data_IF_144062875182
#
_entry.id   IF_144062875182
#
_cell.length_a   1.000
_cell.length_b   1.000
_cell.length_c   1.000
_cell.angle_alpha   90.00
_cell.angle_beta   90.00
_cell.angle_gamma   90.00
#
_symmetry.space_group_name_H-M   'P 1'
#
loop_
_entity.id
_entity.type
_entity.pdbx_description
1 polymer ?
#
# COMPACT_ATOMS: atom_id res chain seq x y z
N UNK A 1 19.06 32.86 5.28
CA UNK A 1 18.59 31.66 5.85
C UNK A 1 19.44 30.53 6.20
N UNK A 2 20.24 30.35 7.21
CA UNK A 2 20.98 29.54 7.22
C UNK A 2 20.53 27.97 7.44
N UNK A 3 21.53 27.00 6.74
CA UNK A 3 20.94 25.90 6.90
C UNK A 3 20.65 25.35 8.28
N UNK A 4 21.61 25.82 9.38
CA UNK A 4 21.45 25.41 10.71
C UNK A 4 19.89 26.17 11.36
N UNK A 5 19.40 27.43 10.96
CA UNK A 5 18.52 27.94 11.34
C UNK A 5 17.09 27.12 11.11
N UNK A 6 17.72 26.63 9.91
CA UNK A 6 15.85 26.06 9.44
C UNK A 6 15.74 24.74 9.79
N UNK A 7 16.88 23.56 10.58
CA UNK A 7 17.04 22.87 11.25
C UNK A 7 16.59 23.03 12.82
N UNK A 8 16.96 23.84 13.23
CA UNK A 8 16.30 24.51 14.52
C UNK A 8 15.48 25.29 14.57
N UNK A 9 14.62 25.83 13.35
CA UNK A 9 12.93 26.03 13.76
C UNK A 9 12.16 25.41 13.01
N UNK A 10 12.40 24.64 12.30
CA UNK A 10 11.38 24.19 11.62
C UNK A 10 11.53 22.31 11.77
N UNK A 11 12.98 22.00 11.23
CA UNK A 11 13.70 21.08 11.02
C UNK A 11 13.38 19.66 12.22
N UNK A 12 13.95 20.32 13.35
CA UNK A 12 13.53 19.18 14.97
C UNK A 12 12.74 19.06 15.32
N UNK A 13 11.81 20.14 15.11
CA UNK A 13 10.25 20.75 15.55
C UNK A 13 9.39 19.31 15.12
N UNK A 14 9.71 19.50 13.62
CA UNK A 14 8.90 18.43 13.12
C UNK A 14 9.50 17.26 13.06
N UNK A 15 10.29 16.68 13.15
CA UNK A 15 11.24 15.32 13.26
C UNK A 15 10.81 14.80 14.59
N UNK A 16 10.50 15.91 15.57
CA UNK A 16 10.21 15.39 17.34
C UNK A 16 8.25 15.00 16.78
N UNK A 17 7.51 15.64 16.42
CA UNK A 17 6.49 15.60 16.33
C UNK A 17 6.11 14.52 15.43
N UNK A 18 6.28 14.13 14.25
CA UNK A 18 6.14 13.11 13.28
C UNK A 18 6.87 11.62 13.60
N UNK A 19 8.40 11.70 14.36
CA UNK A 19 9.68 10.35 15.11
C UNK A 19 10.31 11.09 13.96
N UNK A 20 10.27 11.18 12.59
CA UNK A 20 11.43 11.73 11.85
C UNK A 20 10.86 12.77 10.95
N UNK A 21 11.50 13.28 10.09
CA UNK A 21 11.52 14.63 8.99
C UNK A 21 11.39 13.46 7.74
N UNK A 22 11.50 12.40 7.86
CA UNK A 22 11.39 11.40 6.38
C UNK A 22 9.99 11.40 6.77
N UNK A 23 9.28 11.00 7.83
CA UNK A 23 7.77 10.03 8.02
C UNK A 23 6.77 11.74 7.93
N UNK A 24 7.52 13.01 7.83
CA UNK A 24 6.85 14.18 7.88
C UNK A 24 6.44 14.49 6.42
N UNK A 25 7.89 14.23 5.73
CA UNK A 25 7.86 14.36 4.38
C UNK A 25 7.12 13.71 3.71
N UNK A 26 6.60 12.42 3.86
CA UNK A 26 6.20 10.90 3.59
C UNK A 26 4.05 11.57 3.50
N UNK A 27 4.34 12.29 5.05
CA UNK A 27 2.69 12.51 5.13
C UNK A 27 2.47 14.04 4.45
N UNK A 28 3.14 14.71 4.09
CA UNK A 28 2.88 15.95 3.15
C UNK A 28 3.32 15.64 1.78
N UNK A 29 3.67 14.75 1.24
CA UNK A 29 3.53 13.97 0.02
C UNK A 29 1.71 13.05 -0.13
N UNK A 30 1.09 12.79 1.14
CA UNK A 30 -0.04 12.34 1.21
C UNK A 30 -1.26 13.33 0.87
N UNK A 31 -0.80 14.59 1.71
CA UNK A 31 -1.64 15.29 2.21
C UNK A 31 -1.03 16.84 2.19
N UNK A 32 -1.07 17.74 1.38
CA UNK A 32 0.04 18.78 1.39
C UNK A 32 -0.52 20.06 2.44
N UNK A 33 -1.72 19.63 2.54
CA UNK A 33 -2.47 20.68 4.27
C UNK A 33 -1.97 21.10 5.35
N UNK A 34 -0.82 19.61 6.08
CA UNK A 34 -0.05 19.58 6.75
C UNK A 34 0.76 20.68 6.92
N UNK A 35 1.55 20.51 5.52
CA UNK A 35 2.47 22.21 5.81
C UNK A 35 1.94 23.49 5.06
N UNK A 36 2.15 24.66 6.03
CA UNK A 36 1.61 26.10 5.51
C UNK A 36 2.47 26.42 4.39
N UNK A 37 1.33 27.45 3.69
CA UNK A 37 2.03 28.16 2.79
C UNK A 37 3.06 29.12 3.11
N UNK A 38 3.66 28.92 3.80
CA UNK A 38 4.75 30.26 3.81
C UNK A 38 5.75 29.97 2.72
N UNK A 39 6.54 31.45 2.32
CA UNK A 39 8.02 30.67 1.26
C UNK A 39 8.56 29.84 1.56
N UNK A 40 8.84 29.18 2.75
CA UNK A 40 9.68 28.18 3.31
C UNK A 40 8.71 26.72 2.72
N UNK A 41 7.65 26.47 3.46
CA UNK A 41 6.43 25.51 3.44
C UNK A 41 6.42 25.55 1.50
N UNK A 42 6.09 26.36 0.68
CA UNK A 42 5.98 26.30 -0.74
C UNK A 42 7.06 25.69 -1.43
N UNK A 43 8.47 26.19 -0.99
CA UNK A 43 9.23 25.38 -1.86
C UNK A 43 10.00 24.24 -1.24
N UNK A 44 9.16 23.91 0.23
CA UNK A 44 9.82 22.36 0.66
C UNK A 44 8.51 21.25 -0.40
N UNK A 45 7.08 21.79 0.02
CA UNK A 45 6.24 21.32 -0.94
C UNK A 45 6.98 20.79 -2.57
N UNK A 46 7.32 21.67 -3.16
CA UNK A 46 8.17 21.27 -4.24
C UNK A 46 9.11 20.41 -4.17
N UNK A 47 10.00 20.95 -3.46
CA UNK A 47 11.10 20.07 -3.55
C UNK A 47 10.66 18.02 -3.27
N UNK A 48 9.35 18.31 -2.00
CA UNK A 48 8.67 17.03 -2.15
C UNK A 48 7.85 16.34 -3.26
N UNK A 49 7.61 17.07 -4.09
CA UNK A 49 6.81 16.81 -5.46
C UNK A 49 8.13 16.14 -6.67
N UNK A 50 9.00 17.05 -6.05
CA UNK A 50 10.19 17.22 -7.36
C UNK A 50 11.15 15.79 -6.91
N UNK A 51 11.84 15.45 -5.86
CA UNK A 51 13.27 14.64 -5.36
C UNK A 51 12.73 14.29 -4.40
N UNK A 52 11.41 13.98 -3.78
CA UNK A 52 10.74 13.24 -1.82
C UNK A 52 10.31 11.92 -3.23
N UNK A 53 11.31 10.80 -3.07
CA UNK A 53 10.74 9.09 -3.57
C UNK A 53 10.36 9.08 -2.21
N UNK A 54 8.88 9.28 -1.19
CA UNK A 54 8.86 8.37 -0.63
C UNK A 54 8.62 6.75 -0.97
N UNK A 55 9.35 6.17 0.05
CA UNK A 55 8.98 4.94 0.22
C UNK A 55 7.53 3.66 0.07
N UNK A 56 7.21 3.71 -1.19
CA UNK A 56 5.85 3.38 -1.65
C UNK A 56 5.99 1.65 -1.03
N UNK A 57 5.00 1.27 0.04
CA UNK A 57 5.13 -0.12 -0.08
C UNK A 57 3.54 -0.57 -0.81
N UNK A 58 3.71 -1.48 -1.61
CA UNK A 58 2.78 -2.41 -2.21
C UNK A 58 2.33 -3.52 -1.66
N UNK A 59 1.11 -3.51 -0.94
CA UNK A 59 0.79 -4.88 -0.57
C UNK A 59 -0.45 -5.27 -0.99
N UNK A 60 -0.15 -6.66 -1.43
CA UNK A 60 -1.02 -7.48 -2.76
C UNK A 60 -1.67 -8.48 -1.85
N UNK A 61 -2.93 -9.01 -1.91
CA UNK A 61 -3.92 -10.11 -1.43
C UNK A 61 -4.19 -10.57 -2.42
N UNK A 62 -3.53 -12.14 -2.96
CA UNK A 62 -5.20 -12.57 -4.11
C UNK A 62 -5.97 -13.42 -3.49
N UNK A 63 -7.34 -13.62 -4.03
CA UNK A 63 -8.78 -14.44 -3.29
C UNK A 63 -9.18 -14.88 -4.72
N UNK A 64 -9.92 -16.00 -4.33
CA UNK A 64 -10.93 -16.63 -5.29
C UNK A 64 -11.85 -16.37 -5.13
N UNK A 65 -12.70 -16.06 -5.80
CA UNK A 65 -14.37 -15.86 -5.59
C UNK A 65 -15.03 -16.12 -6.75
N UNK A 66 -16.08 -17.11 -5.94
CA UNK A 66 -16.97 -18.08 -6.52
C UNK A 66 -18.89 -17.83 -6.39
N UNK A 67 -19.23 -17.34 -7.43
CA UNK A 67 -20.97 -17.06 -6.94
C UNK A 67 -21.38 -18.08 -8.37
N UNK A 68 -22.20 -19.01 -7.68
CA UNK A 68 -23.03 -19.82 -8.52
C UNK A 68 -24.51 -19.56 -8.88
N UNK A 69 -24.56 -18.46 -8.10
CA UNK A 69 -26.25 -17.81 -8.26
C UNK A 69 -26.52 -17.15 -9.91
N UNK A 70 -27.55 -16.81 -9.96
CA UNK A 70 -27.85 -16.55 -10.89
C UNK A 70 -27.54 -14.87 -11.26
N UNK A 71 -26.69 -14.22 -12.28
CA UNK A 71 -26.10 -13.46 -11.48
C UNK A 71 -24.93 -13.15 -10.76
N UNK A 72 -24.24 -14.12 -10.22
CA UNK A 72 -23.03 -14.01 -9.40
C UNK A 72 -22.06 -13.17 -9.67
N UNK A 73 -21.65 -12.79 -11.51
CA UNK A 73 -20.89 -11.50 -11.60
C UNK A 73 -21.20 -10.61 -11.31
N UNK A 74 -22.27 -9.89 -11.18
CA UNK A 74 -23.08 -8.41 -10.73
C UNK A 74 -22.98 -8.74 -9.06
N UNK A 75 -23.23 -9.94 -8.42
CA UNK A 75 -22.76 -9.60 -6.99
C UNK A 75 -21.47 -9.31 -6.76
N UNK A 76 -20.58 -9.77 -7.49
CA UNK A 76 -19.31 -9.67 -7.54
C UNK A 76 -18.63 -8.08 -7.70
N UNK A 77 -19.04 -7.84 -8.42
CA UNK A 77 -18.71 -6.39 -9.34
C UNK A 77 -19.43 -5.22 -8.02
N UNK A 78 -20.53 -5.77 -7.65
CA UNK A 78 -21.24 -4.43 -6.36
C UNK A 78 -20.74 -5.00 -4.93
N UNK A 79 -20.00 -5.88 -4.39
CA UNK A 79 -18.54 -6.27 -3.68
C UNK A 79 -17.41 -5.56 -3.73
N UNK A 80 -17.07 -5.45 -4.78
CA UNK A 80 -15.81 -4.34 -5.51
C UNK A 80 -16.24 -3.13 -4.95
N UNK A 81 -17.25 -2.64 -5.88
CA UNK A 81 -17.72 -1.57 -5.90
C UNK A 81 -17.89 -0.74 -4.27
N UNK A 82 -18.25 -1.11 -3.40
CA UNK A 82 -18.41 -0.79 -2.26
C UNK A 82 -17.62 -0.87 -1.98
N UNK A 83 -16.09 -1.46 -1.76
CA UNK A 83 -15.20 -1.10 -1.06
C UNK A 83 -13.96 -0.69 -2.03
N UNK A 84 -14.25 0.00 -3.01
CA UNK A 84 -13.29 1.24 -4.14
C UNK A 84 -14.08 2.04 -3.36
N UNK A 85 -15.41 2.14 -2.80
CA UNK A 85 -16.00 3.59 -2.44
C UNK A 85 -15.53 4.03 -1.16
N UNK A 86 -14.85 3.07 -0.22
CA UNK A 86 -15.15 3.20 1.13
C UNK A 86 -12.55 3.48 1.24
N UNK A 87 -12.03 3.12 0.02
CA UNK A 87 -11.02 2.98 -0.38
C UNK A 87 -10.57 3.58 -1.33
N UNK A 88 -10.72 4.48 -2.63
CA UNK A 88 -10.76 4.90 -4.25
C UNK A 88 -9.25 4.23 -4.39
N UNK A 89 -8.54 4.29 -3.40
CA UNK A 89 -7.07 3.90 -4.00
C UNK A 89 -6.45 2.42 -3.70
N UNK A 90 -7.12 1.61 -3.89
CA UNK A 90 -7.44 0.24 -3.65
C UNK A 90 -7.56 -0.14 -5.17
N UNK A 91 -6.78 -1.32 -5.61
CA UNK A 91 -6.64 -1.49 -6.95
C UNK A 91 -7.16 -3.44 -7.35
N UNK A 92 -8.02 -3.30 -8.15
CA UNK A 92 -8.67 -4.67 -8.21
C UNK A 92 -8.42 -5.50 -9.46
N UNK A 93 -7.58 -6.39 -10.11
CA UNK A 93 -7.33 -6.63 -11.06
C UNK A 93 -7.84 -8.37 -11.49
N UNK A 94 -8.23 -9.11 -12.23
CA UNK A 94 -8.77 -10.22 -12.67
C UNK A 94 -7.45 -10.98 -13.05
N UNK A 95 -6.52 -12.06 -11.96
CA UNK A 95 -5.53 -12.20 -12.36
C UNK A 95 -6.07 -13.96 -13.38
N UNK A 96 -6.76 -14.41 -13.06
CA UNK A 96 -7.03 -15.76 -14.12
C UNK A 96 -9.21 -15.80 -13.18
N UNK A 97 -9.64 -16.24 -14.10
CA UNK A 97 -10.46 -17.08 -13.20
C UNK A 97 -10.76 -18.11 -12.30
N UNK A 98 -10.41 -18.52 -10.98
CA UNK A 98 -11.78 -17.46 -10.27
C UNK A 98 -11.03 -16.35 -9.72
N UNK A 99 -9.62 -16.33 -9.72
CA UNK A 99 -8.85 -15.78 -8.88
C UNK A 99 -8.36 -13.83 -9.06
N UNK A 100 -8.52 -12.95 -8.18
CA UNK A 100 -8.57 -11.74 -8.72
C UNK A 100 -7.54 -11.39 -7.55
N UNK A 101 -6.53 -10.25 -7.59
CA UNK A 101 -5.35 -9.76 -7.03
C UNK A 101 -6.25 -8.41 -6.39
N UNK A 102 -6.30 -7.89 -4.76
CA UNK A 102 -6.46 -6.78 -4.47
C UNK A 102 -5.31 -6.74 -3.75
N UNK A 103 -4.48 -5.21 -4.43
CA UNK A 103 -3.54 -4.30 -3.96
C UNK A 103 -3.75 -2.68 -3.85
N UNK A 104 -3.02 -2.75 -2.84
CA UNK A 104 -2.90 -1.05 -2.76
C UNK A 104 -1.57 -0.66 -2.09
N UNK A 105 -1.24 0.76 -2.42
CA UNK A 105 -0.06 1.14 -2.53
C UNK A 105 -0.03 2.35 -1.29
N UNK A 106 0.91 2.66 -0.46
CA UNK A 106 0.71 3.48 0.39
C UNK A 106 2.11 3.85 1.30
N UNK A 107 2.18 5.28 1.58
CA UNK A 107 4.01 4.99 1.87
C UNK A 107 3.95 4.59 3.64
N UNK A 108 2.32 3.72 4.27
CA UNK A 108 2.47 3.72 5.82
C UNK A 108 2.21 2.02 5.23
N UNK A 109 3.18 0.88 5.89
CA UNK A 109 3.05 -0.25 5.49
C UNK A 109 2.08 -0.68 6.67
N UNK A 110 1.36 -0.57 7.66
CA UNK A 110 0.84 -1.04 8.75
C UNK A 110 -0.97 -0.87 8.33
N UNK A 111 -1.26 0.50 7.58
CA UNK A 111 -2.18 1.29 6.67
C UNK A 111 -2.31 0.36 5.62
N UNK A 112 -1.31 0.13 4.73
CA UNK A 112 -1.76 -0.54 3.49
C UNK A 112 -2.05 -1.84 4.30
N UNK A 113 -1.84 -2.66 4.96
CA UNK A 113 -1.88 -4.23 5.45
C UNK A 113 -3.55 -3.75 6.14
N UNK A 114 -3.99 -3.20 6.92
CA UNK A 114 -5.12 -3.35 7.47
C UNK A 114 -6.23 -2.98 6.23
N UNK A 115 -5.96 -1.76 5.30
CA UNK A 115 -6.94 -1.87 4.26
C UNK A 115 -6.78 -2.67 3.60
N UNK A 116 -5.94 -3.42 3.33
CA UNK A 116 -6.16 -5.02 2.04
C UNK A 116 -7.17 -5.91 2.96
N UNK A 117 -6.67 -5.95 4.03
CA UNK A 117 -7.45 -7.21 5.19
C UNK A 117 -8.80 -6.74 5.46
N UNK A 118 -9.02 -5.14 5.48
CA UNK A 118 -10.42 -4.80 5.69
C UNK A 118 -11.15 -5.05 4.96
N UNK A 119 -10.56 -5.22 3.21
CA UNK A 119 -11.02 -4.64 2.24
C UNK A 119 -11.78 -6.35 2.00
N UNK A 120 -10.74 -7.50 2.44
CA UNK A 120 -10.76 -8.87 2.50
C UNK A 120 -12.16 -9.03 2.75
N UNK A 121 -12.22 -8.86 4.47
CA UNK A 121 -13.40 -8.84 5.15
C UNK A 121 -14.43 -8.43 4.41
N UNK A 122 -14.63 -7.25 3.99
CA UNK A 122 -15.98 -6.76 3.85
C UNK A 122 -16.61 -7.79 2.29
N UNK A 123 -15.22 -8.19 1.65
CA UNK A 123 -16.17 -9.49 0.00
C UNK A 123 -16.00 -10.45 0.47
N UNK A 124 -15.44 -11.12 1.51
CA UNK A 124 -16.05 -12.13 2.61
C UNK A 124 -17.12 -12.04 3.03
N UNK A 125 -17.84 -10.91 3.78
CA UNK A 125 -19.08 -10.74 4.25
C UNK A 125 -19.80 -10.59 3.39
N UNK A 126 -19.65 -10.54 2.14
CA UNK A 126 -20.66 -9.79 0.99
C UNK A 126 -21.20 -10.80 0.32
N UNK A 127 -20.22 -11.78 -0.05
CA UNK A 127 -20.09 -12.84 -1.30
C UNK A 127 -20.87 -14.19 0.29
N UNK A 128 -20.50 -14.46 1.20
CA UNK A 128 -21.20 -15.24 1.98
C UNK A 128 -22.33 -15.65 1.74
N UNK A 129 -23.20 -13.76 1.83
CA UNK A 129 -24.57 -13.41 1.84
C UNK A 129 -24.99 -13.83 0.85
N UNK A 130 -24.68 -13.97 -0.62
CA UNK A 130 -25.36 -14.63 -1.75
C UNK A 130 -24.86 -15.71 -1.82
N UNK A 131 -24.83 -17.04 -1.04
CA UNK A 131 -24.28 -17.97 -1.16
C UNK A 131 -23.04 -18.71 -2.08
N UNK A 132 -22.25 -17.07 -1.94
CA UNK A 132 -20.43 -17.44 -2.79
C UNK A 132 -19.81 -17.96 -2.25
N UNK A 133 -18.58 -18.53 -2.39
CA UNK A 133 -17.78 -19.12 -1.82
C UNK A 133 -16.63 -18.27 -1.83
N UNK A 134 -15.57 -17.70 -0.63
CA UNK A 134 -14.75 -16.75 -0.68
C UNK A 134 -13.49 -18.27 -0.50
N UNK A 135 -11.84 -17.60 -0.93
CA UNK A 135 -10.68 -18.21 -0.60
C UNK A 135 -9.76 -17.52 -0.68
N UNK A 136 -9.16 -17.42 0.51
CA UNK A 136 -7.30 -16.60 0.48
C UNK A 136 -6.92 -17.44 -0.35
N UNK A 137 -6.38 -17.21 -1.78
CA UNK A 137 -5.03 -17.58 -1.86
C UNK A 137 -3.68 -17.43 -1.80
N UNK A 138 -3.84 -16.19 -1.49
CA UNK A 138 -2.36 -15.69 -1.02
C UNK A 138 -2.91 -14.27 0.21
N UNK A 139 -2.25 -14.29 1.50
CA UNK A 139 -2.82 -13.53 2.33
C UNK A 139 -1.77 -12.20 1.36
N UNK A 140 -2.56 -10.99 2.27
CA UNK A 140 -1.62 -9.72 2.27
C UNK A 140 -0.03 -9.71 2.43
N UNK A 141 0.59 -9.41 1.02
CA UNK A 141 1.99 -9.77 1.48
C UNK A 141 2.33 -7.86 0.81
N UNK A 142 3.65 -8.02 0.99
CA UNK A 142 4.23 -6.39 1.06
C UNK A 142 4.87 -6.79 -0.80
N UNK A 143 5.03 -6.55 -1.70
CA UNK A 143 5.04 -6.71 -2.83
C UNK A 143 6.28 -6.02 -3.16
N UNK A 144 7.41 -6.12 -3.95
CA UNK A 144 8.55 -4.92 -4.14
C UNK A 144 8.74 -3.84 -2.81
N UNK A 145 9.13 -4.61 -2.23
CA UNK A 145 10.78 -4.36 -0.92
C UNK A 145 11.75 -4.00 -2.10
N UNK A 146 11.70 -2.70 -3.29
CA UNK A 146 13.21 -2.52 -3.47
C UNK A 146 13.61 -2.10 -3.27
N UNK A 147 13.76 -2.11 -1.96
CA UNK A 147 15.52 -1.63 -1.13
C UNK A 147 16.40 -2.32 -1.88
N UNK A 148 17.18 -1.76 -2.31
CA UNK A 148 18.66 -2.11 -2.89
C UNK A 148 19.21 -3.43 -2.20
N UNK A 149 18.69 -3.27 -0.85
CA UNK A 149 19.19 -4.21 -0.20
C UNK A 149 18.59 -5.80 -0.05
N UNK A 150 17.38 -5.97 0.09
CA UNK A 150 16.62 -7.15 -0.41
C UNK A 150 17.18 -8.09 -1.57
N UNK A 151 17.74 -7.57 -2.29
CA UNK A 151 17.86 -8.62 -3.14
C UNK A 151 19.48 -8.93 -3.19
N UNK A 152 20.03 -8.31 -2.50
CA UNK A 152 21.41 -9.26 -2.10
C UNK A 152 21.27 -10.63 -1.33
N UNK A 153 20.30 -10.29 -0.49
CA UNK A 153 19.50 -11.28 0.26
C UNK A 153 19.23 -12.51 -0.35
N UNK A 154 18.69 -12.52 -1.59
CA UNK A 154 18.26 -13.91 -2.39
C UNK A 154 18.98 -13.86 -3.08
N UNK A 155 20.11 -13.70 -3.60
CA UNK A 155 21.40 -14.29 -4.42
C UNK A 155 21.82 -15.57 -4.03
N UNK A 156 21.96 -15.23 -2.30
CA UNK A 156 22.87 -16.63 -1.87
C UNK A 156 22.46 -17.90 -1.62
N UNK A 157 20.68 -17.93 -1.87
CA UNK A 157 20.29 -19.27 -1.82
C UNK A 157 19.95 -20.09 -2.68
N UNK A 158 20.87 -20.09 -4.00
CA UNK A 158 20.36 -20.56 -5.27
C UNK A 158 21.45 -21.49 -5.67
N UNK A 159 23.00 -21.68 -4.75
CA UNK A 159 23.62 -22.59 -4.91
C UNK A 159 24.42 -23.39 -4.12
N UNK A 160 23.12 -23.83 -3.61
CA UNK A 160 23.51 -25.27 -2.38
C UNK A 160 22.34 -26.37 -2.95
N UNK A 161 22.04 -27.05 -3.63
CA UNK A 161 21.67 -28.15 -4.36
C UNK A 161 22.19 -28.65 -5.82
N UNK A 162 22.35 -29.91 -5.48
CA UNK A 162 23.28 -30.67 -6.67
C UNK A 162 24.48 -30.63 -7.39
N UNK A 163 25.74 -31.61 -6.73
CA UNK A 163 25.77 -32.80 -6.92
C UNK A 163 26.56 -33.61 -6.53
N UNK A 164 26.04 -34.80 -5.93
CA UNK A 164 26.50 -36.13 -5.08
C UNK A 164 26.24 -37.14 -6.17
N UNK A 165 27.84 -37.19 -6.94
CA UNK A 165 28.10 -38.76 -7.18
C UNK A 165 29.82 -38.63 -7.45
#
# INVERSE_FOLDING_TARGET
>A
MNVKDLYETFGYKKAEEYGSLYYFFARVKEDESILEDDNIGMTIKKLIKEQFQASSYKVRADIDLTCQSSGGILTIKEAFKKVLQKDSKLQISLNKTPTYSITRVSSDKEKAYNSVNDACKEIEDFITKFNGTFCVVSKAKLYGEKSKFSLLSTADDEFSGESSE
#
